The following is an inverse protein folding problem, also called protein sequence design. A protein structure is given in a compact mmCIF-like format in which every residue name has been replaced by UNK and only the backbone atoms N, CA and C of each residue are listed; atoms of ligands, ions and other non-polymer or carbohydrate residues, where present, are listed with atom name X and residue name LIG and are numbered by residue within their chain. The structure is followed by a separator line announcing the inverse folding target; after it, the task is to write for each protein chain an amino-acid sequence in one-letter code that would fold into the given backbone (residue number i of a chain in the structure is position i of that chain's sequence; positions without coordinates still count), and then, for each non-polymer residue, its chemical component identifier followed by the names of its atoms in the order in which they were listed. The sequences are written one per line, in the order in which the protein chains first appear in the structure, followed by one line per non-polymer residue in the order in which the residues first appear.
data_IF_132164192751
#
_entry.id   IF_132164192751
#
_cell.length_a   1.000
_cell.length_b   1.000
_cell.length_c   1.000
_cell.angle_alpha   90.00
_cell.angle_beta   90.00
_cell.angle_gamma   90.00
#
_symmetry.space_group_name_H-M   'P 1'
#
loop_
_entity.id
_entity.type
_entity.pdbx_description
1 polymer ?
#
# COMPACT_ATOMS: atom_id res chain seq x y z
N UNK A 1 18.80 8.89 5.98
CA UNK A 1 18.01 7.17 6.29
C UNK A 1 16.91 7.63 6.04
N UNK A 2 16.67 6.76 4.70
CA UNK A 2 15.33 7.01 3.57
C UNK A 2 14.45 5.90 4.39
N UNK A 3 13.11 7.02 5.09
CA UNK A 3 12.52 6.69 5.67
C UNK A 3 11.23 5.44 5.25
N UNK A 4 10.74 5.14 4.05
CA UNK A 4 10.68 3.87 3.37
C UNK A 4 11.56 3.26 2.12
N UNK A 5 13.00 3.21 2.76
CA UNK A 5 13.86 2.29 2.12
C UNK A 5 13.13 0.88 2.32
N UNK A 6 13.08 -0.05 1.06
CA UNK A 6 12.55 -1.52 1.35
C UNK A 6 14.15 -2.52 1.83
N UNK A 7 13.85 -2.64 3.03
CA UNK A 7 15.31 -3.62 3.21
C UNK A 7 14.72 -4.98 2.74
N UNK A 8 13.55 -5.23 2.79
CA UNK A 8 12.99 -7.07 2.30
C UNK A 8 13.23 -6.82 0.92
N UNK A 9 14.09 -8.02 1.10
CA UNK A 9 14.54 -8.95 -0.20
C UNK A 9 13.49 -9.69 -1.21
N UNK A 10 12.43 -10.32 -0.03
CA UNK A 10 11.35 -11.38 -1.16
C UNK A 10 10.16 -10.41 -0.66
N UNK A 11 9.17 -10.53 -1.81
CA UNK A 11 7.63 -9.39 -1.68
C UNK A 11 6.92 -9.71 -0.36
N UNK A 12 6.52 -9.00 0.02
CA UNK A 12 5.62 -9.22 0.92
C UNK A 12 4.31 -9.67 0.68
N UNK A 13 3.93 -10.91 1.80
CA UNK A 13 2.81 -11.64 1.82
C UNK A 13 1.51 -10.25 2.26
N UNK A 14 0.63 -10.40 1.68
CA UNK A 14 -0.41 -9.34 1.92
C UNK A 14 -1.68 -10.61 2.67
N UNK A 15 -2.58 -10.25 3.64
CA UNK A 15 -3.40 -11.12 3.61
C UNK A 15 -4.59 -9.84 3.06
N UNK A 16 -4.99 -9.03 3.13
CA UNK A 16 -5.78 -8.25 2.91
C UNK A 16 -5.57 -6.95 1.69
N UNK A 17 -5.73 -6.83 0.64
CA UNK A 17 -5.31 -6.61 -0.56
C UNK A 17 -5.99 -4.50 -0.26
N UNK A 18 -6.85 -4.64 0.20
CA UNK A 18 -7.80 -3.23 0.41
C UNK A 18 -7.03 -2.52 1.51
N UNK A 19 -6.35 -3.03 2.39
CA UNK A 19 -5.71 -2.26 3.59
C UNK A 19 -3.99 -1.82 2.85
N UNK A 20 -3.48 -2.87 2.03
CA UNK A 20 -2.16 -1.88 1.36
C UNK A 20 -2.59 -1.01 0.31
N UNK A 21 -3.68 -1.51 -0.86
CA UNK A 21 -4.13 -0.15 -1.63
C UNK A 21 -4.68 1.25 -0.91
N UNK A 22 -5.54 1.45 0.02
CA UNK A 22 -5.52 2.13 1.05
C UNK A 22 -4.22 2.94 1.48
N UNK A 23 -3.31 2.46 2.23
CA UNK A 23 -2.00 2.89 2.63
C UNK A 23 -1.18 3.55 2.02
N UNK A 24 -0.91 3.24 0.95
CA UNK A 24 -0.07 3.40 -0.47
C UNK A 24 -0.94 4.37 -1.57
N UNK A 25 -2.40 4.22 -1.70
CA UNK A 25 -2.83 5.40 -2.08
C UNK A 25 -2.82 6.91 -0.93
N UNK A 26 -3.16 6.95 -0.15
CA UNK A 26 -3.00 7.58 0.93
C UNK A 26 -1.33 8.39 0.76
N UNK A 27 -0.42 7.06 1.18
CA UNK A 27 0.81 7.67 0.59
C UNK A 27 1.01 8.31 -0.29
N UNK A 28 0.80 8.43 -0.98
CA UNK A 28 0.40 9.21 -2.81
C UNK A 28 0.04 10.61 -2.88
N UNK A 29 -1.57 10.37 -1.92
CA UNK A 29 -2.23 12.02 -1.45
C UNK A 29 -1.21 12.73 -1.17
N UNK A 30 -0.20 12.04 0.24
CA UNK A 30 0.47 13.10 0.58
C UNK A 30 2.20 13.40 -0.06
N UNK A 31 2.02 12.89 -1.28
CA UNK A 31 3.25 12.83 -2.21
C UNK A 31 4.35 12.60 -1.67
N UNK A 32 4.37 11.28 -0.69
CA UNK A 32 5.56 10.32 -0.17
C UNK A 32 6.17 9.69 -1.11
N UNK A 33 5.22 9.28 -2.19
CA UNK A 33 5.32 8.06 -3.47
C UNK A 33 4.54 8.55 -4.67
N UNK A 34 5.41 7.63 -5.66
CA UNK A 34 4.68 7.97 -7.35
C UNK A 34 3.38 7.89 -7.27
N UNK A 35 2.53 8.85 -7.92
CA UNK A 35 1.44 8.25 -8.89
C UNK A 35 1.49 7.04 -9.29
N UNK A 36 2.58 6.53 -9.97
CA UNK A 36 2.20 5.08 -10.87
C UNK A 36 3.32 4.29 -9.59
N UNK A 37 3.05 4.03 -8.53
CA UNK A 37 3.30 3.08 -6.96
C UNK A 37 2.70 2.07 -7.80
N UNK A 38 1.69 1.84 -8.25
CA UNK A 38 0.73 0.54 -8.26
C UNK A 38 1.57 -0.41 -9.29
N UNK A 39 2.37 0.53 -10.93
CA UNK A 39 3.07 -0.50 -11.66
C UNK A 39 4.54 -0.39 -11.35
N UNK A 40 4.88 0.54 -10.62
CA UNK A 40 6.02 0.13 -10.01
C UNK A 40 6.43 -1.13 -8.82
N UNK A 41 5.44 -1.07 -7.93
CA UNK A 41 4.81 -2.29 -7.34
C UNK A 41 4.67 -3.44 -8.18
N UNK A 42 3.93 -3.69 -9.07
CA UNK A 42 3.81 -4.28 -10.11
C UNK A 42 5.32 -5.06 -11.00
N UNK A 43 6.04 -4.31 -11.03
CA UNK A 43 7.19 -4.44 -12.06
C UNK A 43 8.03 -5.31 -11.24
N UNK A 44 8.59 -4.69 -9.34
CA UNK A 44 9.52 -4.97 -8.73
C UNK A 44 8.75 -6.32 -8.15
N UNK A 45 7.20 -6.52 -8.42
CA UNK A 45 6.70 -7.93 -7.62
C UNK A 45 6.59 -7.54 -6.43
N UNK A 46 6.12 -6.63 -5.86
CA UNK A 46 6.41 -6.54 -4.23
C UNK A 46 5.93 -6.86 -3.44
N UNK A 47 4.30 -7.43 -3.58
CA UNK A 47 3.50 -7.87 -3.22
C UNK A 47 2.76 -9.60 -3.69
N UNK A 48 2.85 -10.33 -2.82
CA UNK A 48 2.23 -11.47 -2.89
C UNK A 48 0.57 -11.81 -1.70
N UNK A 49 0.11 -12.07 -2.77
CA UNK A 49 -1.28 -12.31 -1.90
C UNK A 49 -1.15 -13.86 -0.93
N UNK A 50 -2.22 -14.10 -0.12
CA UNK A 50 -2.03 -15.26 0.37
C UNK A 50 -2.19 -16.66 -0.02
N UNK A 51 -2.10 -16.24 -1.31
CA UNK A 51 -2.43 -17.97 -1.82
C UNK A 51 -0.92 -18.10 -2.82
N UNK A 52 -0.02 -16.72 -2.31
CA UNK A 52 1.43 -16.92 -2.92
C UNK A 52 1.47 -16.48 -4.59
N UNK A 53 0.10 -15.55 -4.64
CA UNK A 53 -0.74 -15.48 -6.71
C UNK A 53 0.59 -13.65 -6.09
N UNK A 54 1.14 -13.41 -7.44
CA UNK A 54 1.43 -12.03 -7.06
C UNK A 54 0.65 -10.96 -7.54
N UNK A 55 0.53 -10.22 -6.82
CA UNK A 55 -0.53 -8.96 -6.79
C UNK A 55 0.00 -7.85 -7.59
N UNK A 56 -1.00 -7.67 -8.74
CA UNK A 56 -0.32 -7.11 -10.34
C UNK A 56 -1.50 -5.67 -10.01
N UNK A 57 -1.48 -4.94 -10.90
CA UNK A 57 -1.97 -3.11 -10.75
C UNK A 57 -3.11 -3.19 -10.69
N UNK A 58 -4.00 -4.73 -11.66
CA UNK A 58 -5.45 -4.22 -12.09
C UNK A 58 -5.89 -4.62 -10.02
N UNK A 59 -5.15 -5.98 -9.38
CA UNK A 59 -5.50 -6.55 -8.19
C UNK A 59 -5.64 -5.43 -7.11
N UNK A 60 -4.71 -4.30 -7.05
CA UNK A 60 -4.84 -3.15 -6.36
C UNK A 60 -5.51 -2.09 -6.76
N UNK A 61 -5.81 -1.71 -8.06
CA UNK A 61 -6.81 -0.70 -8.02
C UNK A 61 -8.42 -1.26 -8.01
N UNK A 62 -8.88 -2.82 -8.17
CA UNK A 62 -9.94 -3.25 -7.51
C UNK A 62 -9.91 -3.21 -6.11
N UNK A 63 -8.99 -3.51 -5.61
CA UNK A 63 -8.76 -3.78 -4.19
C UNK A 63 -8.96 -1.77 -3.62
N UNK A 64 -8.32 -0.83 -4.34
CA UNK A 64 -8.86 0.51 -4.21
C UNK A 64 -9.93 1.08 -4.48
N UNK A 65 -11.08 0.61 -5.27
CA UNK A 65 -12.12 0.85 -5.34
C UNK A 65 -13.29 0.26 -4.43
N UNK A 66 -12.84 -0.98 -3.77
CA UNK A 66 -13.47 -1.65 -2.52
C UNK A 66 -13.22 -1.15 -1.64
N UNK A 67 -11.94 -0.44 -1.35
CA UNK A 67 -11.42 0.29 0.36
C UNK A 67 -12.74 1.04 1.14
N UNK A 68 -14.24 1.30 0.09
CA UNK A 68 -14.53 1.91 1.44
C UNK A 68 -15.41 0.94 2.34
N UNK A 69 -15.15 -0.48 1.82
CA UNK A 69 -15.99 -1.16 2.61
C UNK A 69 -14.94 -1.56 3.72
N UNK A 70 -13.64 -1.13 3.98
CA UNK A 70 -13.10 -1.77 4.91
C UNK A 70 -13.59 -0.87 6.60
N UNK A 71 -13.02 -1.15 6.99
CA UNK A 71 -13.89 -1.05 8.80
C UNK A 71 -13.03 0.59 8.78
N UNK A 72 -14.45 1.17 9.81
CA UNK A 72 -13.65 2.57 9.65
C UNK A 72 -12.64 2.41 10.42
N UNK A 73 -12.45 1.41 11.85
CA UNK A 73 -11.30 1.52 12.67
C UNK A 73 -10.18 1.52 11.95
N UNK A 74 -10.18 0.92 11.02
CA UNK A 74 -8.64 0.13 9.94
C UNK A 74 -8.54 1.45 9.44
N UNK A 75 -8.88 2.26 8.49
CA UNK A 75 -9.06 3.63 7.78
C UNK A 75 -8.60 4.19 8.90
N UNK A 76 -8.81 4.80 10.26
CA UNK A 76 -8.42 5.89 10.29
C UNK A 76 -6.86 5.30 11.41
N UNK A 77 -7.41 4.45 11.30
CA UNK A 77 -5.41 3.96 12.17
C UNK A 77 -4.51 4.08 10.60
N UNK A 78 -4.66 3.82 9.63
CA UNK A 78 -3.98 3.72 8.36
C UNK A 78 -4.12 5.42 8.10
N UNK A 79 -4.85 5.81 7.80
CA UNK A 79 -4.88 7.87 8.13
C UNK A 79 -3.53 8.35 8.83
N UNK A 80 -3.75 7.82 10.58
CA UNK A 80 -3.09 8.07 11.63
C UNK A 80 -1.79 7.97 11.47
N UNK A 81 -1.58 6.37 11.09
CA UNK A 81 -0.52 6.61 10.65
C UNK A 81 0.51 6.86 9.54
N UNK A 82 -0.06 6.94 8.35
CA UNK A 82 0.49 8.41 7.30
C UNK A 82 0.29 9.36 7.83
N UNK A 83 -0.44 10.63 8.53
CA UNK A 83 -0.10 11.30 9.06
C UNK A 83 1.31 11.09 9.96
N UNK A 84 1.71 10.39 11.23
CA UNK A 84 2.40 10.39 11.59
C UNK A 84 4.17 10.42 11.11
N UNK A 85 3.50 9.83 9.41
CA UNK A 85 4.85 9.44 8.52
C UNK A 85 5.15 11.04 8.02
N UNK A 86 4.02 11.65 7.36
CA UNK A 86 4.44 12.94 6.87
C UNK A 86 4.75 13.92 8.35
N UNK A 87 4.12 13.86 9.43
CA UNK A 87 5.22 14.69 10.10
C UNK A 87 6.35 14.49 10.81
N UNK A 88 6.91 13.01 10.47
CA UNK A 88 8.21 13.22 10.81
C UNK A 88 9.43 13.50 9.46
N UNK A 89 8.61 14.00 8.67
CA UNK A 89 9.03 14.36 7.23
C UNK A 89 9.03 15.78 6.86
#
# INVERSE_FOLDING_TARGET
KEILACTHKKPLQIDVNKHIALLFDQLKEHKLICETWMSVAERNKCFLSKKEKLIISKDLSSALTSSSTIKWEVEADIKKWVKTIVEQN
#
